data_IF_786954072742
#
_entry.id   IF_786954072742
#
_cell.length_a   1.000
_cell.length_b   1.000
_cell.length_c   1.000
_cell.angle_alpha   90.00
_cell.angle_beta   90.00
_cell.angle_gamma   90.00
#
_symmetry.space_group_name_H-M   'P 1'
#
loop_
_entity.id
_entity.type
_entity.pdbx_description
1 polymer ?
#
# COMPACT_ATOMS: atom_id res chain seq x y z
N UNK A 1 -6.54 -7.52 -30.61
CA UNK A 1 -5.37 -7.88 -29.92
C UNK A 1 -5.95 -7.72 -28.25
N UNK A 2 -6.27 -9.04 -27.11
CA UNK A 2 -6.13 -8.96 -25.77
C UNK A 2 -5.13 -7.98 -25.30
N UNK A 3 -5.84 -6.72 -24.58
CA UNK A 3 -5.25 -5.59 -24.15
C UNK A 3 -4.34 -6.30 -22.61
N UNK A 4 -3.43 -5.70 -22.16
CA UNK A 4 -2.89 -6.27 -20.73
C UNK A 4 -3.63 -5.21 -19.94
N UNK A 5 -4.18 -6.14 -18.98
CA UNK A 5 -4.95 -4.97 -18.16
C UNK A 5 -4.91 -5.18 -16.63
N UNK A 6 -5.18 -4.62 -15.89
CA UNK A 6 -5.53 -5.17 -14.60
C UNK A 6 -4.71 -6.04 -13.53
N UNK A 7 -5.75 -7.30 -14.23
CA UNK A 7 -6.29 -8.73 -14.33
C UNK A 7 -4.82 -9.35 -14.10
N UNK A 8 -4.16 -8.79 -15.79
CA UNK A 8 -3.03 -9.97 -16.35
C UNK A 8 -1.86 -8.85 -15.30
N UNK A 9 -2.00 -7.89 -15.26
CA UNK A 9 -0.92 -7.88 -14.24
C UNK A 9 -0.86 -8.11 -12.80
N UNK A 10 -1.66 -8.16 -11.67
CA UNK A 10 -1.97 -9.43 -10.78
C UNK A 10 -0.90 -10.58 -11.29
N UNK A 11 -1.70 -11.07 -11.68
CA UNK A 11 -1.46 -13.08 -12.23
C UNK A 11 0.19 -12.71 -12.56
N UNK A 12 0.34 -11.64 -13.49
CA UNK A 12 1.70 -11.71 -13.81
C UNK A 12 2.91 -11.38 -13.21
N UNK A 13 2.38 -10.65 -11.36
CA UNK A 13 2.93 -10.57 -10.38
C UNK A 13 3.55 -10.66 -9.63
N UNK A 14 2.34 -11.82 -9.34
CA UNK A 14 2.33 -12.89 -8.37
C UNK A 14 3.14 -14.10 -9.16
N UNK A 15 2.65 -14.18 -10.27
CA UNK A 15 3.78 -15.56 -10.97
C UNK A 15 5.51 -15.23 -10.81
N UNK A 16 5.75 -13.59 -11.34
CA UNK A 16 7.08 -13.45 -10.96
C UNK A 16 7.75 -13.83 -9.59
N UNK A 17 7.05 -12.89 -8.85
CA UNK A 17 7.14 -13.73 -7.39
C UNK A 17 7.68 -14.86 -6.67
N UNK A 18 6.41 -15.87 -7.37
CA UNK A 18 6.75 -16.94 -7.34
C UNK A 18 8.16 -18.12 -8.11
N UNK A 19 8.27 -16.82 -8.68
CA UNK A 19 9.42 -17.82 -9.99
C UNK A 19 10.38 -17.07 -9.05
N UNK A 20 10.81 -15.76 -8.35
CA UNK A 20 11.75 -15.15 -7.59
C UNK A 20 12.04 -16.63 -6.39
N UNK A 21 10.80 -16.81 -5.98
CA UNK A 21 10.70 -17.80 -4.55
C UNK A 21 11.55 -19.05 -4.71
N UNK A 22 11.07 -19.56 -5.82
CA UNK A 22 12.41 -21.10 -6.55
C UNK A 22 13.42 -20.52 -6.72
N UNK A 23 13.61 -19.15 -7.36
CA UNK A 23 14.99 -19.08 -7.18
C UNK A 23 15.69 -19.06 -5.96
N UNK A 24 14.97 -17.69 -5.20
CA UNK A 24 15.58 -17.75 -3.90
C UNK A 24 15.65 -18.86 -2.94
N UNK A 25 14.94 -19.81 -3.15
CA UNK A 25 15.09 -21.09 -2.33
C UNK A 25 16.21 -22.17 -2.68
N UNK A 26 16.87 -21.74 -4.01
CA UNK A 26 17.94 -22.79 -4.63
C UNK A 26 19.78 -21.82 -4.12
N UNK A 27 19.35 -20.61 -4.07
CA UNK A 27 20.62 -19.64 -3.60
C UNK A 27 21.19 -20.19 -2.40
N UNK A 28 22.99 -20.47 -2.87
CA UNK A 28 23.49 -20.65 -1.57
C UNK A 28 23.47 -19.21 -0.77
N UNK A 29 22.59 -18.94 0.52
CA UNK A 29 22.32 -17.76 0.46
C UNK A 29 22.45 -18.17 2.11
N UNK A 30 22.32 -16.93 2.65
CA UNK A 30 22.68 -16.22 4.15
C UNK A 30 21.61 -16.83 4.91
N UNK A 31 20.26 -17.05 3.78
CA UNK A 31 18.92 -17.46 4.43
C UNK A 31 18.51 -18.77 4.68
N UNK A 32 18.49 -19.58 5.48
CA UNK A 32 17.81 -21.11 6.21
C UNK A 32 16.60 -20.96 5.51
N UNK A 33 16.04 -21.95 4.87
CA UNK A 33 15.12 -22.01 4.75
C UNK A 33 14.48 -23.76 5.40
N UNK A 34 13.32 -23.91 5.75
CA UNK A 34 12.83 -25.00 5.73
C UNK A 34 12.34 -25.94 4.82
N UNK A 35 11.91 -27.23 4.66
CA UNK A 35 11.82 -28.21 3.70
C UNK A 35 10.49 -27.95 3.23
N UNK A 36 10.32 -27.39 1.74
CA UNK A 36 9.25 -27.14 1.65
C UNK A 36 8.19 -28.09 1.20
N UNK A 37 6.99 -27.62 1.81
CA UNK A 37 5.64 -28.59 1.63
C UNK A 37 4.66 -28.24 1.00
N UNK A 38 3.71 -29.32 0.10
CA UNK A 38 3.08 -28.65 -0.88
C UNK A 38 1.59 -28.23 -0.21
N UNK A 39 0.69 -28.08 0.98
CA UNK A 39 -0.10 -28.02 0.85
C UNK A 39 -0.34 -26.36 1.44
N UNK A 40 0.62 -25.74 2.27
CA UNK A 40 0.24 -24.55 2.69
C UNK A 40 0.59 -23.60 1.12
N UNK A 41 0.70 -23.87 0.27
CA UNK A 41 1.02 -23.45 -1.37
C UNK A 41 -0.35 -23.38 -2.24
N UNK A 42 -0.76 -24.75 -1.72
CA UNK A 42 -2.07 -24.73 -2.13
C UNK A 42 -3.20 -24.05 -1.50
N UNK A 43 -3.21 -24.12 -0.09
CA UNK A 43 -3.90 -23.34 0.78
C UNK A 43 -3.72 -21.42 0.14
N UNK A 44 -2.65 -21.36 0.29
CA UNK A 44 -2.12 -19.88 -0.33
C UNK A 44 -2.90 -19.77 -1.86
N UNK A 45 -2.78 -20.12 -2.43
CA UNK A 45 -2.83 -20.21 -3.99
C UNK A 45 -4.77 -20.04 -3.98
N UNK A 46 -5.41 -20.50 -3.03
CA UNK A 46 -6.61 -20.90 -2.92
C UNK A 46 -7.53 -19.10 -2.68
N UNK A 47 -6.70 -18.99 -1.61
CA UNK A 47 -6.97 -18.04 -1.08
C UNK A 47 -6.69 -16.95 -1.85
N UNK A 48 -5.45 -16.96 -2.30
CA UNK A 48 -5.54 -15.65 -3.33
C UNK A 48 -6.38 -15.94 -5.08
N UNK A 49 -6.54 -16.17 -5.04
CA UNK A 49 -7.41 -16.75 -6.38
C UNK A 49 -8.75 -15.70 -5.96
N UNK A 50 -9.59 -16.27 -4.83
CA UNK A 50 -10.57 -15.66 -4.12
C UNK A 50 -10.47 -14.24 -3.88
N UNK A 51 -9.22 -13.74 -3.77
CA UNK A 51 -8.72 -12.28 -3.42
C UNK A 51 -8.57 -11.42 -4.60
N UNK A 52 -8.05 -12.30 -6.08
CA UNK A 52 -8.02 -11.55 -6.81
C UNK A 52 -9.07 -11.42 -8.08
N UNK A 53 -10.01 -12.30 -7.39
CA UNK A 53 -11.44 -11.78 -8.25
C UNK A 53 -12.28 -11.30 -8.32
N UNK A 54 -12.65 -9.99 -7.59
CA UNK A 54 -12.90 -9.07 -7.48
C UNK A 54 -12.29 -7.96 -8.77
N UNK A 55 -10.85 -8.17 -8.35
CA UNK A 55 -10.23 -7.34 -9.67
C UNK A 55 -10.14 -7.93 -11.11
N UNK A 56 -9.80 -9.15 -11.19
CA UNK A 56 -9.93 -9.81 -12.31
C UNK A 56 -11.28 -9.41 -12.89
N UNK A 57 -12.64 -9.27 -12.58
CA UNK A 57 -13.75 -8.82 -12.77
C UNK A 57 -13.92 -7.42 -13.35
N UNK A 58 -13.12 -6.36 -12.53
CA UNK A 58 -13.12 -5.43 -13.49
C UNK A 58 -12.88 -4.96 -14.64
N UNK A 59 -13.94 -3.94 -15.01
CA UNK A 59 -14.13 -3.57 -16.62
C UNK A 59 -13.12 -2.34 -17.44
N UNK A 60 -12.53 -2.11 -18.13
CA UNK A 60 -11.82 -0.21 -18.32
C UNK A 60 -12.91 -0.33 -19.14
N UNK A 61 -13.62 -0.96 -19.88
CA UNK A 61 -14.73 -0.20 -20.78
C UNK A 61 -15.59 0.46 -20.12
N UNK A 62 -16.04 0.26 -18.80
CA UNK A 62 -16.84 0.96 -18.15
C UNK A 62 -16.83 1.97 -17.14
N UNK A 63 -15.02 2.11 -17.95
CA UNK A 63 -14.59 2.93 -17.05
C UNK A 63 -14.44 4.60 -17.78
N UNK A 64 -14.94 4.72 -18.91
CA UNK A 64 -15.08 5.92 -20.05
C UNK A 64 -16.50 6.30 -19.59
N UNK A 65 -17.00 5.98 -19.02
CA UNK A 65 -18.39 6.52 -18.52
C UNK A 65 -18.71 7.29 -17.34
N UNK A 66 -17.36 7.23 -16.50
CA UNK A 66 -17.06 7.00 -15.17
C UNK A 66 -18.46 8.79 -14.57
N UNK A 67 -18.97 9.04 -13.71
CA UNK A 67 -19.48 10.02 -13.13
C UNK A 67 -18.62 10.46 -12.57
N UNK A 68 -18.23 11.40 -12.92
CA UNK A 68 -17.03 12.51 -11.88
C UNK A 68 -18.16 13.02 -10.72
N UNK A 69 -16.98 13.20 -9.75
CA UNK A 69 -17.55 14.30 -8.70
C UNK A 69 -17.86 15.87 -8.94
N UNK A 70 -17.99 16.83 -8.05
CA UNK A 70 -18.18 17.96 -9.06
C UNK A 70 -17.05 18.90 -8.85
N UNK A 71 -16.59 20.14 -9.86
CA UNK A 71 -15.22 20.28 -10.27
C UNK A 71 -14.73 20.89 -9.62
N UNK A 72 -15.39 22.25 -8.65
CA UNK A 72 -14.95 23.26 -7.76
C UNK A 72 -14.65 22.20 -6.29
N UNK A 73 -15.50 20.99 -5.96
CA UNK A 73 -14.83 20.34 -4.86
C UNK A 73 -13.72 20.32 -5.00
N UNK A 74 -13.46 18.87 -6.00
CA UNK A 74 -12.35 18.33 -6.40
C UNK A 74 -11.36 19.69 -6.55
N UNK A 75 -11.68 20.67 -7.33
CA UNK A 75 -10.12 21.84 -7.16
C UNK A 75 -10.06 22.07 -5.55
N UNK A 76 -10.83 22.70 -4.80
CA UNK A 76 -10.60 22.93 -3.34
C UNK A 76 -9.97 21.40 -2.36
N UNK A 77 -10.99 20.36 -2.33
CA UNK A 77 -9.89 19.80 -1.85
C UNK A 77 -8.30 19.52 -2.42
N UNK A 78 -8.00 19.41 -3.58
CA UNK A 78 -6.55 19.06 -4.43
C UNK A 78 -5.69 20.89 -4.07
N UNK A 79 -6.66 21.63 -3.47
CA UNK A 79 -5.86 22.46 -2.73
C UNK A 79 -5.12 22.19 -1.59
N UNK A 80 -6.24 21.90 -1.03
CA UNK A 80 -6.22 21.90 0.31
C UNK A 80 -5.08 20.44 0.63
N UNK A 81 -5.19 19.52 0.35
CA UNK A 81 -4.32 18.74 0.17
C UNK A 81 -3.05 18.95 -0.07
N UNK A 82 -2.67 19.93 -1.22
CA UNK A 82 -1.64 20.80 -1.23
C UNK A 82 -1.10 21.04 -0.20
N UNK A 83 -1.77 22.13 0.41
CA UNK A 83 -1.90 23.12 1.42
C UNK A 83 -0.77 22.20 2.47
N UNK A 84 -1.90 21.18 2.87
CA UNK A 84 -1.38 19.91 4.18
C UNK A 84 0.01 19.27 4.21
N UNK A 85 0.61 19.22 2.51
CA UNK A 85 1.69 18.07 2.37
C UNK A 85 2.70 19.24 2.17
N UNK A 86 2.71 20.14 1.74
CA UNK A 86 3.85 21.71 2.18
C UNK A 86 3.76 21.79 3.57
N UNK A 87 2.89 22.34 4.06
CA UNK A 87 2.84 21.96 5.67
C UNK A 87 3.44 21.39 6.55
N UNK A 88 3.10 19.94 6.19
CA UNK A 88 3.82 18.70 6.97
C UNK A 88 5.54 18.82 6.16
N UNK A 89 5.88 19.36 5.00
CA UNK A 89 7.20 19.37 4.52
C UNK A 89 7.97 20.46 5.51
N UNK A 90 6.93 21.67 5.63
CA UNK A 90 7.92 22.59 6.34
C UNK A 90 8.07 22.03 7.63
N UNK A 91 7.41 21.04 8.46
CA UNK A 91 7.33 21.11 9.70
C UNK A 91 8.35 19.66 10.31
N UNK A 92 8.68 19.06 9.03
CA UNK A 92 9.09 17.66 9.07
C UNK A 92 10.24 17.85 9.10
N UNK A 93 10.56 18.04 7.78
CA UNK A 93 12.02 17.86 6.77
C UNK A 93 12.54 18.96 7.25
N UNK A 94 12.18 20.37 6.96
CA UNK A 94 13.29 21.87 7.08
C UNK A 94 13.56 21.55 8.55
N UNK A 95 12.77 21.27 9.39
CA UNK A 95 13.11 21.77 11.09
C UNK A 95 14.08 20.47 11.57
N UNK A 96 13.98 19.33 10.49
CA UNK A 96 14.77 18.08 11.04
C UNK A 96 15.40 17.76 10.53
N UNK A 97 15.91 17.70 9.02
CA UNK A 97 16.37 17.64 8.51
C UNK A 97 17.17 18.37 7.30
N UNK A 98 18.26 18.11 7.11
CA UNK A 98 18.69 18.93 6.13
C UNK A 98 18.89 18.18 4.74
N UNK A 99 18.56 18.62 3.32
CA UNK A 99 18.34 18.37 2.16
C UNK A 99 19.78 17.36 1.47
N UNK A 100 20.84 17.86 1.92
CA UNK A 100 22.40 16.73 1.40
C UNK A 100 22.23 16.06 2.44
N UNK A 101 21.34 15.81 3.64
CA UNK A 101 21.33 13.66 4.39
C UNK A 101 20.56 13.35 3.89
N UNK A 102 19.72 13.83 2.75
CA UNK A 102 19.19 13.03 2.03
C UNK A 102 19.02 11.71 1.02
N UNK A 103 20.36 11.61 0.71
CA UNK A 103 21.00 10.47 0.11
C UNK A 103 22.33 10.18 0.26
N UNK A 104 22.78 10.45 2.11
CA UNK A 104 23.68 9.91 2.62
C UNK A 104 23.55 8.74 2.68
N UNK A 105 23.85 7.48 2.61
CA UNK A 105 23.70 6.21 2.94
C UNK A 105 23.84 5.75 4.63
N UNK A 106 24.70 6.58 5.02
CA UNK A 106 24.79 6.25 6.47
C UNK A 106 24.22 7.30 7.09
N UNK A 107 23.18 8.56 7.62
CA UNK A 107 22.64 9.31 7.83
C UNK A 107 21.07 8.58 7.64
N UNK A 108 21.31 7.82 6.46
CA UNK A 108 19.46 7.49 6.48
C UNK A 108 19.51 6.19 7.19
N UNK A 109 20.60 5.54 7.34
CA UNK A 109 20.65 4.15 8.08
C UNK A 109 20.28 4.34 9.32
N UNK A 110 20.88 5.29 10.08
CA UNK A 110 20.96 6.44 11.64
C UNK A 110 19.24 6.58 12.02
N UNK A 111 18.80 7.41 11.04
CA UNK A 111 17.28 7.48 10.89
C UNK A 111 16.24 6.15 11.25
N UNK A 112 16.71 5.53 10.35
CA UNK A 112 16.00 4.20 10.70
C UNK A 112 15.87 3.50 12.11
N UNK A 113 17.46 3.17 12.62
CA UNK A 113 17.66 3.20 14.08
C UNK A 113 16.88 3.93 15.34
N UNK A 114 17.31 4.86 14.77
CA UNK A 114 16.75 6.12 16.29
C UNK A 114 15.16 5.96 15.76
N UNK A 115 14.45 5.56 14.56
CA UNK A 115 13.07 5.35 14.67
C UNK A 115 12.66 4.26 14.65
N UNK A 116 13.45 3.34 14.37
CA UNK A 116 12.83 1.82 14.94
C UNK A 116 12.74 1.66 16.88
N UNK A 117 14.06 1.91 17.04
CA UNK A 117 14.82 2.39 19.38
C UNK A 117 13.45 3.63 20.03
N UNK A 118 12.81 4.38 18.89
CA UNK A 118 11.81 5.50 19.31
C UNK A 118 10.19 4.70 19.26
N UNK A 119 9.62 3.43 18.64
CA UNK A 119 8.65 2.84 18.85
C UNK A 119 8.28 2.97 19.96
N UNK A 120 6.64 3.11 20.04
CA UNK A 120 5.96 3.41 21.01
C UNK A 120 6.48 4.65 22.60
N UNK A 121 7.62 5.41 21.90
CA UNK A 121 7.51 6.57 22.75
C UNK A 121 7.06 7.70 22.04
N UNK A 122 5.79 7.92 23.09
CA UNK A 122 4.91 9.36 23.52
C UNK A 122 5.72 11.09 23.51
N UNK A 123 6.49 11.82 22.52
CA UNK A 123 7.04 12.76 23.22
C UNK A 123 6.20 14.01 23.20
N UNK A 124 4.49 13.39 23.13
CA UNK A 124 3.81 14.14 23.15
C UNK A 124 3.19 15.63 22.63
N UNK A 125 3.72 15.73 21.92
CA UNK A 125 3.65 16.53 20.49
C UNK A 125 2.44 15.86 19.81
N UNK A 126 1.53 16.88 19.02
CA UNK A 126 0.67 16.68 18.02
C UNK A 126 1.09 16.49 16.92
N UNK A 127 1.87 16.53 16.16
CA UNK A 127 2.06 16.05 14.81
C UNK A 127 0.66 16.39 13.61
N UNK A 128 -0.19 17.71 13.83
CA UNK A 128 -1.65 17.89 13.12
C UNK A 128 -1.45 17.92 11.64
N UNK A 129 -0.33 18.08 11.21
CA UNK A 129 -0.09 18.62 9.65
C UNK A 129 0.14 16.30 9.33
N UNK A 130 0.56 15.64 10.33
CA UNK A 130 0.74 14.21 10.20
C UNK A 130 -0.04 13.26 10.13
N UNK A 131 -1.33 14.32 11.02
CA UNK A 131 -2.50 13.23 10.82
C UNK A 131 -3.42 13.94 9.68
N UNK A 132 -3.36 14.83 9.49
CA UNK A 132 -4.27 15.47 8.12
C UNK A 132 -4.19 14.55 6.78
N UNK A 133 -2.21 14.67 6.72
CA UNK A 133 -1.62 13.71 5.46
C UNK A 133 -2.62 12.72 5.31
N UNK A 134 -2.22 11.64 6.48
CA UNK A 134 -3.00 10.49 6.54
C UNK A 134 -4.30 10.48 6.48
N UNK A 135 -5.13 11.43 6.66
CA UNK A 135 -6.51 11.48 5.97
C UNK A 135 -6.29 11.55 4.52
N UNK A 136 -5.74 12.04 3.35
CA UNK A 136 -5.80 12.22 2.33
C UNK A 136 -5.09 11.54 1.45
N UNK A 137 -3.89 10.67 1.91
CA UNK A 137 -3.11 9.99 1.46
C UNK A 137 -3.87 8.72 0.51
N UNK A 138 -5.05 8.11 1.13
CA UNK A 138 -5.46 7.26 0.03
C UNK A 138 -6.55 7.60 -1.08
N UNK A 139 -6.26 9.46 -1.51
CA UNK A 139 -6.56 9.86 -2.48
C UNK A 139 -5.97 10.90 -3.19
N UNK A 140 -4.32 10.68 -2.86
CA UNK A 140 -3.58 11.66 -3.43
C UNK A 140 -3.57 11.25 -5.31
N UNK A 141 -3.17 10.07 -5.24
CA UNK A 141 -3.18 9.46 -6.99
C UNK A 141 -4.37 9.55 -7.05
N UNK A 142 -5.66 9.28 -6.82
CA UNK A 142 -6.42 9.60 -7.66
C UNK A 142 -6.78 11.44 -7.80
N UNK A 143 -6.10 12.24 -6.84
CA UNK A 143 -6.32 13.32 -7.41
C UNK A 143 -5.21 14.08 -8.67
N UNK A 144 -4.14 13.40 -8.57
CA UNK A 144 -3.42 13.60 -9.34
C UNK A 144 -3.95 12.89 -10.70
N UNK A 145 -4.49 11.93 -10.67
CA UNK A 145 -5.16 11.57 -12.09
C UNK A 145 -6.24 12.49 -12.21
N UNK A 146 -6.98 12.73 -11.73
CA UNK A 146 -8.21 13.96 -11.67
C UNK A 146 -7.95 15.44 -12.68
N UNK A 147 -7.19 15.77 -11.83
CA UNK A 147 -6.30 17.08 -12.35
C UNK A 147 -5.46 16.74 -13.41
N UNK A 148 -5.19 15.90 -13.77
CA UNK A 148 -4.22 15.27 -15.53
C UNK A 148 -5.27 14.99 -16.22
N UNK A 149 -6.27 14.67 -15.89
CA UNK A 149 -7.52 14.45 -17.11
C UNK A 149 -8.41 15.39 -17.33
N UNK A 150 -8.32 15.92 -16.42
CA UNK A 150 -8.83 17.23 -16.57
C UNK A 150 -8.18 18.64 -16.64
N UNK A 151 -6.99 18.61 -17.08
CA UNK A 151 -6.19 19.47 -17.73
C UNK A 151 -5.43 20.87 -16.87
N UNK A 152 -5.84 20.20 -15.59
CA UNK A 152 -5.67 21.42 -14.59
C UNK A 152 -3.98 21.92 -14.07
N UNK A 153 -3.27 21.92 -15.22
CA UNK A 153 -1.81 22.15 -14.77
C UNK A 153 -1.27 22.34 -13.79
N UNK A 154 -1.90 23.55 -12.95
CA UNK A 154 -1.36 24.07 -11.67
C UNK A 154 -1.54 22.96 -10.30
N UNK A 155 -2.68 22.27 -10.62
CA UNK A 155 -3.50 21.68 -9.32
C UNK A 155 -2.61 20.35 -9.36
N UNK A 156 -2.54 19.58 -10.79
CA UNK A 156 -1.59 18.72 -11.09
C UNK A 156 0.03 18.64 -10.62
N UNK A 157 0.68 19.69 -10.81
CA UNK A 157 1.69 19.93 -9.92
C UNK A 157 1.75 19.71 -8.73
N UNK A 158 0.76 20.62 -8.32
CA UNK A 158 1.21 20.55 -6.84
C UNK A 158 0.80 19.09 -5.92
N UNK A 159 -0.24 19.03 -6.92
CA UNK A 159 -0.49 17.33 -5.83
C UNK A 159 0.75 16.35 -6.23
N UNK A 160 0.90 16.38 -7.48
CA UNK A 160 2.64 15.66 -7.86
C UNK A 160 3.22 16.01 -6.95
N UNK A 161 3.80 16.95 -6.11
CA UNK A 161 4.46 18.01 -5.43
C UNK A 161 4.28 17.40 -3.88
N UNK A 162 2.94 16.99 -3.81
CA UNK A 162 2.41 16.36 -2.48
C UNK A 162 3.00 14.27 -2.52
N UNK A 163 2.88 14.22 -3.97
CA UNK A 163 3.57 12.70 -3.82
C UNK A 163 4.85 12.62 -3.64
N UNK A 164 5.41 13.75 -4.19
CA UNK A 164 6.78 13.49 -4.13
C UNK A 164 7.34 14.02 -2.53
N UNK A 165 6.89 14.94 -1.81
CA UNK A 165 6.79 14.67 -0.37
C UNK A 165 6.65 13.94 0.17
N UNK A 166 6.02 12.84 0.18
CA UNK A 166 5.60 11.62 0.57
C UNK A 166 6.86 10.66 0.36
N UNK A 167 7.76 10.67 -1.20
CA UNK A 167 8.68 10.29 -1.50
C UNK A 167 9.55 10.77 -0.56
N UNK A 168 9.99 12.07 -0.51
CA UNK A 168 11.10 12.61 0.72
C UNK A 168 10.96 12.34 2.05
N UNK A 169 10.02 11.85 2.75
CA UNK A 169 9.25 11.86 4.36
C UNK A 169 9.46 10.82 4.40
N UNK A 170 9.15 9.48 3.57
CA UNK A 170 9.70 8.07 3.88
C UNK A 170 10.97 8.17 3.53
N UNK A 171 11.79 8.57 2.68
CA UNK A 171 13.51 8.37 2.71
C UNK A 171 14.24 9.16 3.99
N UNK A 172 13.96 10.12 4.52
CA UNK A 172 14.38 11.14 5.27
C UNK A 172 14.23 9.59 6.93
N UNK A 173 13.15 9.27 6.83
CA UNK A 173 12.79 7.84 8.06
C UNK A 173 13.44 6.72 7.66
N UNK A 174 14.06 6.73 7.35
CA UNK A 174 14.47 5.61 6.37
C UNK A 174 13.90 4.59 6.20
N UNK A 175 12.50 4.75 5.88
CA UNK A 175 11.30 3.39 5.53
C UNK A 175 11.02 3.22 4.02
N UNK A 176 11.42 2.13 3.54
CA UNK A 176 11.86 1.35 2.23
C UNK A 176 10.10 1.28 1.87
N UNK A 177 9.37 0.67 3.05
CA UNK A 177 7.96 -0.03 2.94
C UNK A 177 6.71 0.87 1.61
N UNK A 178 6.66 2.30 2.55
CA UNK A 178 6.45 3.34 1.85
C UNK A 178 6.58 3.70 0.33
N UNK A 179 8.10 3.76 0.11
CA UNK A 179 8.72 4.16 -1.20
C UNK A 179 7.40 2.92 -1.85
N UNK A 180 7.68 1.60 -1.52
CA UNK A 180 7.48 0.27 -2.51
C UNK A 180 5.66 0.54 -2.58
N UNK A 181 4.96 1.33 -1.69
CA UNK A 181 3.64 1.29 -1.36
C UNK A 181 3.44 2.63 -2.23
N UNK A 182 3.95 3.82 -2.85
CA UNK A 182 4.28 4.53 -3.70
C UNK A 182 4.24 4.30 -5.35
N UNK A 183 5.39 3.08 -5.67
CA UNK A 183 5.71 2.56 -6.56
C UNK A 183 4.46 1.39 -7.10
N UNK A 184 3.65 0.58 -6.27
CA UNK A 184 2.79 -0.21 -6.34
C UNK A 184 1.62 0.44 -7.12
N UNK A 185 1.46 2.01 -6.61
CA UNK A 185 0.13 2.19 -7.06
C UNK A 185 -0.30 3.20 -8.51
N UNK A 186 1.17 3.10 -8.60
CA UNK A 186 1.59 3.81 -10.52
C UNK A 186 0.57 2.75 -11.45
N UNK A 187 1.17 1.01 -11.08
CA UNK A 187 0.28 0.19 -12.10
C UNK A 187 -1.47 0.80 -12.25
N UNK A 188 -1.48 0.29 -11.06
CA UNK A 188 -3.12 1.13 -10.54
C UNK A 188 -4.35 2.07 -10.91
N UNK A 189 -3.67 3.12 -10.70
CA UNK A 189 -3.67 4.57 -11.94
C UNK A 189 -3.96 4.36 -12.92
N UNK A 190 -3.18 3.76 -13.72
CA UNK A 190 -2.69 3.76 -14.99
C UNK A 190 -3.91 2.90 -15.76
N UNK A 191 -4.06 1.37 -14.95
CA UNK A 191 -5.25 0.29 -15.49
C UNK A 191 -6.56 1.13 -15.27
N UNK A 192 -6.83 2.12 -13.87
CA UNK A 192 -8.15 2.24 -13.78
C UNK A 192 -8.21 3.99 -14.85
N UNK A 193 -7.43 4.58 -15.16
CA UNK A 193 -7.44 5.79 -15.62
C UNK A 193 -6.87 6.10 -17.09
N UNK A 194 -6.00 4.94 -18.02
CA UNK A 194 -6.23 5.27 -19.14
C UNK A 194 -7.27 5.32 -19.77
N UNK A 195 -8.33 4.57 -19.87
CA UNK A 195 -9.87 4.84 -20.41
C UNK A 195 -10.18 6.36 -21.29
N UNK A 196 -9.79 6.93 -20.00
CA UNK A 196 -10.39 8.24 -19.96
C UNK A 196 -9.01 9.69 -20.29
N UNK A 197 -8.01 8.91 -21.02
CA UNK A 197 -6.62 9.57 -21.26
C UNK A 197 -6.64 9.71 -22.79
N UNK A 198 -6.24 10.45 -23.67
CA UNK A 198 -5.89 10.72 -24.73
C UNK A 198 -4.26 9.87 -25.34
N UNK A 199 -4.40 9.63 -26.03
CA UNK A 199 -2.92 8.43 -26.92
C UNK A 199 -1.58 9.40 -25.94
N UNK A 200 -1.78 10.73 -26.24
CA UNK A 200 -0.37 11.48 -25.99
C UNK A 200 -0.66 11.85 -24.41
N UNK A 201 -1.86 12.07 -24.11
CA UNK A 201 -1.91 12.05 -22.41
C UNK A 201 -1.21 10.36 -21.75
N UNK A 202 -1.48 9.74 -22.14
CA UNK A 202 -0.80 8.18 -21.73
C UNK A 202 0.33 8.19 -21.65
N UNK A 203 0.88 8.91 -23.02
CA UNK A 203 2.42 8.61 -23.55
C UNK A 203 3.39 9.60 -22.60
N UNK A 204 2.68 10.92 -22.50
CA UNK A 204 3.24 12.03 -21.07
C UNK A 204 3.26 11.36 -19.62
N UNK A 205 1.94 10.82 -19.13
CA UNK A 205 2.02 10.11 -18.06
C UNK A 205 2.84 9.49 -17.72
N UNK A 206 3.06 8.08 -18.80
CA UNK A 206 4.03 7.05 -18.77
C UNK A 206 5.23 7.63 -18.55
N UNK A 207 5.89 8.66 -19.10
CA UNK A 207 7.62 8.92 -19.04
C UNK A 207 7.66 9.78 -18.12
N UNK A 208 6.57 10.62 -17.54
CA UNK A 208 6.37 11.24 -15.90
C UNK A 208 6.61 10.15 -14.88
N UNK A 209 6.00 9.21 -14.98
CA UNK A 209 5.99 8.27 -14.00
C UNK A 209 7.60 7.06 -13.93
N UNK A 210 7.74 7.02 -14.83
CA UNK A 210 9.06 6.00 -14.87
C UNK A 210 9.72 7.14 -14.56
N UNK A 211 10.44 7.95 -15.03
CA UNK A 211 11.17 9.07 -14.42
C UNK A 211 10.95 9.44 -13.45
N UNK A 212 10.26 9.30 -12.27
CA UNK A 212 9.77 9.71 -11.20
C UNK A 212 9.99 8.36 -10.58
N UNK A 213 9.57 6.95 -10.66
CA UNK A 213 9.94 5.45 -10.13
C UNK A 213 11.55 5.44 -10.14
N UNK A 214 12.03 5.98 -11.24
CA UNK A 214 13.93 5.75 -11.68
C UNK A 214 14.09 6.37 -10.25
N UNK A 215 13.92 7.96 -10.02
CA UNK A 215 14.35 8.63 -8.68
C UNK A 215 13.82 7.63 -7.47
N UNK A 216 13.05 7.30 -7.40
CA UNK A 216 12.62 6.20 -5.97
C UNK A 216 13.31 5.26 -6.11
N UNK A 217 13.74 4.81 -7.28
CA UNK A 217 14.49 3.55 -7.11
C UNK A 217 15.90 3.87 -6.74
N UNK A 218 16.63 4.91 -6.92
CA UNK A 218 17.94 5.57 -6.55
C UNK A 218 17.96 5.59 -5.17
N UNK A 219 16.68 6.39 -4.97
CA UNK A 219 16.76 6.54 -3.47
C UNK A 219 16.89 5.42 -2.40
N UNK A 220 16.37 4.70 -2.75
CA UNK A 220 15.65 3.35 -2.33
C UNK A 220 17.39 2.41 -1.93
N UNK A 221 17.51 2.34 -3.33
CA UNK A 221 19.24 1.67 -3.35
C UNK A 221 20.22 2.27 -2.79
N UNK A 222 20.21 3.77 -2.41
CA UNK A 222 21.09 4.38 -1.45
C UNK A 222 20.38 3.86 0.03
N UNK A 223 19.41 4.18 0.17
CA UNK A 223 18.71 3.36 1.64
C UNK A 223 19.09 2.07 2.30
N UNK A 224 19.19 0.68 1.11
CA UNK A 224 19.54 -0.49 0.89
C UNK A 224 20.87 -0.59 1.16
N UNK A 225 21.92 0.02 0.29
CA UNK A 225 23.50 0.07 0.66
C UNK A 225 23.99 0.71 1.89
N UNK A 226 23.42 2.13 2.45
CA UNK A 226 23.97 2.41 3.94
C UNK A 226 23.20 0.90 4.78
N UNK A 227 22.17 0.63 5.09
CA UNK A 227 22.21 -0.24 6.38
C UNK A 227 22.75 -1.78 5.89
N UNK A 228 22.78 -1.63 5.01
CA UNK A 228 24.27 -3.37 4.02
C UNK A 228 25.64 -3.28 3.90
N UNK A 229 25.92 -1.69 4.72
CA UNK A 229 27.33 -1.65 4.13
C UNK A 229 28.63 -2.20 4.70
N UNK A 230 28.17 -2.59 5.87
CA UNK A 230 29.37 -4.10 6.39
C UNK A 230 29.01 -5.27 6.64
N UNK A 231 27.84 -5.75 5.64
CA UNK A 231 26.93 -6.99 5.21
C UNK A 231 27.94 -7.72 4.29
N UNK A 232 29.21 -8.33 4.12
CA UNK A 232 30.09 -8.76 3.11
C UNK A 232 29.85 -9.50 2.47
N UNK A 233 28.43 -10.09 2.79
CA UNK A 233 27.93 -11.20 1.84
C UNK A 233 26.62 -11.20 1.28
N UNK A 234 25.89 -10.14 0.67
CA UNK A 234 24.98 -9.43 -0.23
C UNK A 234 24.92 -8.85 -1.11
N UNK A 235 24.75 -8.85 -2.46
CA UNK A 235 24.70 -8.11 -3.60
C UNK A 235 23.02 -7.49 -3.17
N UNK A 236 22.78 -6.15 -4.10
CA UNK A 236 21.34 -5.93 -4.09
C UNK A 236 20.38 -6.35 -4.18
N UNK A 237 21.21 -6.86 -5.64
CA UNK A 237 19.97 -8.11 -5.74
C UNK A 237 19.43 -9.01 -5.43
N UNK A 238 20.62 -9.74 -4.36
CA UNK A 238 19.87 -11.02 -3.17
C UNK A 238 19.05 -10.09 -2.45
N UNK A 239 19.38 -8.95 -1.96
CA UNK A 239 18.78 -8.35 -1.15
C UNK A 239 16.96 -7.99 -1.66
N UNK A 240 16.81 -7.25 -2.86
CA UNK A 240 15.86 -7.29 -3.43
C UNK A 240 14.90 -8.63 -3.58
N UNK A 241 15.35 -9.21 -3.84
CA UNK A 241 15.07 -11.22 -4.03
C UNK A 241 14.40 -11.45 -3.22
N UNK A 242 15.04 -11.35 -2.08
CA UNK A 242 14.55 -12.01 -0.74
C UNK A 242 13.59 -10.86 -0.27
N UNK A 243 13.26 -9.75 -0.35
CA UNK A 243 11.74 -8.72 0.13
C UNK A 243 11.09 -9.00 -0.95
N UNK A 244 11.66 -10.04 -1.98
CA UNK A 244 10.08 -9.58 -3.02
C UNK A 244 9.26 -10.86 -2.90
N UNK A 245 10.45 -11.75 -2.98
CA UNK A 245 10.07 -13.63 -2.65
C UNK A 245 10.14 -14.73 -1.59
N UNK A 246 10.35 -13.70 -0.37
CA UNK A 246 10.56 -14.90 0.51
C UNK A 246 9.48 -15.01 1.04
N UNK A 247 8.31 -14.10 0.92
CA UNK A 247 7.12 -14.16 1.05
C UNK A 247 6.35 -15.79 1.08
N UNK A 248 6.64 -16.55 0.23
CA UNK A 248 6.24 -17.67 -0.67
C UNK A 248 6.59 -18.74 0.71
N UNK A 249 7.71 -18.94 1.23
CA UNK A 249 8.65 -20.05 1.55
C UNK A 249 8.17 -19.42 2.72
N UNK A 250 8.06 -18.47 3.48
CA UNK A 250 8.41 -18.42 5.33
C UNK A 250 6.51 -18.57 4.82
N UNK A 251 5.47 -18.46 4.52
CA UNK A 251 4.21 -18.93 4.49
C UNK A 251 3.99 -20.72 4.65
N UNK A 252 4.74 -21.11 3.79
CA UNK A 252 4.77 -22.31 3.36
C UNK A 252 5.58 -22.60 5.14
N UNK A 253 6.46 -22.72 5.38
CA UNK A 253 7.47 -23.00 6.53
C UNK A 253 6.55 -22.96 7.71
N UNK A 254 6.24 -21.99 7.94
CA UNK A 254 5.40 -21.36 9.20
C UNK A 254 4.54 -21.27 9.29
N UNK A 255 3.31 -20.15 8.37
CA UNK A 255 2.28 -19.88 8.64
C UNK A 255 0.88 -20.81 9.00
N UNK A 256 0.76 -21.88 8.48
CA UNK A 256 -0.16 -23.08 8.43
C UNK A 256 -0.23 -23.18 10.48
N UNK A 257 1.03 -23.34 10.34
CA UNK A 257 1.50 -24.12 12.42
C UNK A 257 2.30 -22.44 12.74
N UNK A 258 2.09 -21.65 13.19
CA UNK A 258 2.79 -20.84 13.69
C UNK A 258 3.73 -20.96 15.11
N UNK A 259 2.49 -21.61 15.84
CA UNK A 259 2.30 -22.19 17.00
C UNK A 259 1.24 -21.22 17.95
N UNK A 260 0.26 -20.51 17.57
CA UNK A 260 -0.65 -19.81 18.35
C UNK A 260 -1.52 -19.10 17.28
N UNK A 261 -1.89 -18.47 18.10
CA UNK A 261 -2.75 -16.60 17.14
C UNK A 261 -2.74 -15.52 17.82
N UNK A 262 -2.69 -14.59 17.14
CA UNK A 262 -2.74 -12.98 17.78
C UNK A 262 -3.80 -12.90 18.11
N UNK A 263 -5.24 -13.25 17.63
CA UNK A 263 -6.30 -12.76 18.12
C UNK A 263 -6.70 -11.86 17.28
N UNK A 264 -6.13 -11.52 16.49
CA UNK A 264 -6.82 -10.05 15.51
C UNK A 264 -5.86 -8.74 16.23
N UNK A 265 -4.85 -8.93 16.81
CA UNK A 265 -4.53 -8.16 17.35
C UNK A 265 -2.96 -7.37 16.58
N UNK A 266 -2.67 -7.95 15.57
CA UNK A 266 -2.14 -6.93 14.26
C UNK A 266 -3.37 -6.14 13.22
N UNK A 267 -3.89 -7.30 12.80
CA UNK A 267 -4.95 -7.48 11.81
C UNK A 267 -5.91 -6.37 12.08
N UNK A 268 -6.38 -6.07 13.18
CA UNK A 268 -8.13 -5.66 14.06
C UNK A 268 -7.20 -5.47 15.09
N UNK A 269 -6.07 -4.48 15.41
CA UNK A 269 -6.55 -3.59 16.76
C UNK A 269 -7.32 -2.50 16.91
N UNK A 270 -7.40 -1.90 16.29
CA UNK A 270 -8.68 -0.84 16.80
C UNK A 270 -9.92 -1.84 16.95
N UNK A 271 -10.69 -2.71 16.58
CA UNK A 271 -11.45 -3.18 16.88
C UNK A 271 -11.27 -3.85 18.61
N UNK A 272 -10.39 -4.61 18.75
CA UNK A 272 -10.12 -4.50 19.96
C UNK A 272 -9.92 -3.88 21.26
N UNK A 273 -9.33 -2.58 20.77
CA UNK A 273 -8.96 -1.65 21.52
C UNK A 273 -11.16 -1.21 21.57
N UNK A 274 -12.15 -0.73 21.04
CA UNK A 274 -12.70 -0.91 20.94
C UNK A 274 -14.05 -1.59 21.93
N UNK A 275 -13.36 -2.84 21.80
CA UNK A 275 -13.98 -3.94 23.19
C UNK A 275 -13.38 -4.03 23.97
N UNK A 276 -12.18 -3.19 24.25
CA UNK A 276 -11.36 -3.29 25.85
C UNK A 276 -10.72 -3.95 25.82
N UNK A 277 -9.60 -4.56 24.87
CA UNK A 277 -8.85 -5.92 24.71
C UNK A 277 -7.45 -5.14 24.91
N UNK A 278 -6.89 -5.93 24.86
CA UNK A 278 -5.01 -5.24 25.12
C UNK A 278 -4.79 -5.47 23.68
N UNK A 279 -3.84 -4.52 23.04
CA UNK A 279 -3.67 -4.42 21.79
C UNK A 279 -1.83 -4.15 21.54
N UNK A 280 -1.18 -4.87 20.97
CA UNK A 280 -0.03 -4.38 21.20
C UNK A 280 0.31 -2.97 20.01
N UNK A 281 0.54 -2.35 20.48
CA UNK A 281 0.90 -1.04 20.10
C UNK A 281 1.91 -0.79 19.11
N UNK A 282 2.60 -1.95 19.13
CA UNK A 282 4.55 -2.17 17.89
C UNK A 282 4.62 -3.48 18.07
N UNK A 283 5.88 -3.95 17.21
CA UNK A 283 5.86 -5.39 16.95
C UNK A 283 7.18 -5.75 17.87
N UNK A 284 7.95 -5.03 18.87
CA UNK A 284 8.46 -5.49 20.21
C UNK A 284 7.59 -6.16 21.43
N UNK A 285 6.28 -5.13 21.74
CA UNK A 285 5.53 -5.63 22.85
C UNK A 285 4.60 -6.95 22.30
N UNK A 286 4.01 -6.86 20.70
CA UNK A 286 4.06 -8.28 20.16
C UNK A 286 4.57 -9.26 20.26
N UNK A 287 5.93 -9.07 20.39
CA UNK A 287 6.56 -10.27 20.20
C UNK A 287 6.75 -10.94 21.66
N UNK A 288 6.28 -10.12 22.49
CA UNK A 288 6.88 -10.48 24.23
C UNK A 288 5.24 -10.81 24.73
N UNK A 289 4.29 -10.52 24.01
CA UNK A 289 2.78 -10.80 24.21
C UNK A 289 2.22 -12.22 23.45
N UNK A 290 3.21 -12.55 22.25
CA UNK A 290 3.36 -13.75 21.83
C UNK A 290 4.25 -14.59 21.52
N UNK A 291 4.94 -14.92 23.00
CA UNK A 291 6.33 -15.61 22.60
C UNK A 291 6.49 -16.87 21.63
N UNK A 292 5.26 -17.59 21.67
CA UNK A 292 5.14 -19.13 21.45
C UNK A 292 5.21 -19.11 19.38
N UNK A 293 5.06 -17.65 19.18
CA UNK A 293 5.40 -17.69 17.41
C UNK A 293 6.24 -18.28 17.05
N UNK A 294 6.27 -18.87 16.02
CA UNK A 294 7.77 -19.13 15.03
C UNK A 294 7.87 -18.31 14.36
N UNK A 295 6.97 -17.62 13.55
CA UNK A 295 7.77 -16.15 13.48
C UNK A 295 7.51 -14.85 13.53
N UNK A 296 8.06 -14.09 13.61
CA UNK A 296 8.45 -12.53 13.95
C UNK A 296 7.67 -11.93 12.63
N UNK A 297 6.82 -10.64 13.48
CA UNK A 297 6.21 -9.34 12.87
C UNK A 297 6.92 -8.71 12.02
N UNK A 298 8.44 -9.14 11.94
CA UNK A 298 9.02 -8.59 10.90
C UNK A 298 9.34 -9.13 9.73
N UNK A 299 8.82 -10.27 9.32
CA UNK A 299 8.70 -11.58 8.15
C UNK A 299 7.92 -11.21 7.45
N UNK A 300 7.70 -11.46 5.95
CA UNK A 300 6.77 -11.27 5.44
C UNK A 300 6.07 -12.31 4.84
N UNK A 301 4.87 -12.29 5.25
CA UNK A 301 3.94 -13.46 4.69
C UNK A 301 2.57 -13.58 4.18
N UNK A 302 2.48 -12.26 3.22
CA UNK A 302 1.40 -11.86 2.52
C UNK A 302 0.45 -11.58 3.70
N UNK A 303 -0.68 -10.56 2.97
CA UNK A 303 -1.61 -10.23 3.54
C UNK A 303 -2.34 -11.30 4.19
N UNK A 304 -2.68 -12.68 3.20
CA UNK A 304 -3.10 -13.75 3.90
C UNK A 304 -2.06 -14.34 5.48
N UNK A 305 -0.90 -14.43 5.04
CA UNK A 305 -0.15 -15.14 6.39
C UNK A 305 -1.09 -14.57 7.43
N UNK A 306 -0.69 -12.90 7.48
CA UNK A 306 -1.30 -11.78 8.64
C UNK A 306 -2.46 -12.07 9.35
N UNK A 307 -3.93 -12.91 8.24
CA UNK A 307 -4.71 -13.04 8.96
C UNK A 307 -4.74 -14.50 9.46
N UNK A 308 -4.33 -15.57 8.79
CA UNK A 308 -3.82 -17.01 9.21
C UNK A 308 -3.16 -16.65 10.84
N UNK A 309 -2.19 -16.27 10.82
CA UNK A 309 -1.33 -15.54 12.54
C UNK A 309 -2.59 -15.32 13.20
N UNK A 310 -3.11 -14.35 12.70
CA UNK A 310 -4.07 -13.56 13.80
C UNK A 310 -5.58 -14.55 14.04
N UNK A 311 -5.93 -15.45 12.92
CA UNK A 311 -7.12 -16.33 13.09
C UNK A 311 -6.90 -17.59 13.26
N UNK A 312 -6.12 -18.18 12.61
CA UNK A 312 -5.99 -19.38 12.23
C UNK A 312 -5.92 -19.60 10.63
N UNK A 313 -5.89 -21.31 10.07
CA UNK A 313 -6.29 -20.80 8.38
C UNK A 313 -7.52 -21.00 8.20
N UNK A 314 -8.54 -21.54 8.80
CA UNK A 314 -10.28 -21.55 9.09
C UNK A 314 -10.60 -20.40 8.86
N UNK A 315 -10.59 -19.38 10.21
CA UNK A 315 -11.03 -18.47 10.32
C UNK A 315 -10.73 -17.36 8.96
N UNK A 316 -9.53 -17.02 8.71
CA UNK A 316 -8.92 -16.18 8.15
C UNK A 316 -9.19 -16.41 6.69
N UNK A 317 -9.32 -18.10 6.06
CA UNK A 317 -10.59 -18.37 5.02
C UNK A 317 -11.58 -17.51 4.75
N UNK A 318 -12.53 -17.68 5.79
CA UNK A 318 -13.88 -17.34 6.16
C UNK A 318 -13.58 -15.19 5.95
N UNK A 319 -13.09 -15.07 6.59
CA UNK A 319 -12.86 -13.81 6.68
C UNK A 319 -12.77 -12.72 5.08
N UNK A 320 -11.90 -13.57 4.67
CA UNK A 320 -11.11 -12.86 3.45
C UNK A 320 -12.02 -13.37 2.77
N UNK A 321 -12.73 -14.70 2.23
CA UNK A 321 -13.51 -15.22 1.11
C UNK A 321 -15.03 -13.86 1.55
N UNK A 322 -15.68 -13.49 2.57
CA UNK A 322 -16.85 -12.51 2.58
C UNK A 322 -16.00 -11.10 2.40
N UNK A 323 -14.79 -11.01 2.44
CA UNK A 323 -14.44 -9.65 1.71
C UNK A 323 -14.39 -9.26 0.48
N UNK A 324 -13.80 -10.37 0.27
CA UNK A 324 -13.39 -10.93 -1.46
C UNK A 324 -15.06 -10.91 -1.94
N UNK A 325 -16.15 -11.13 -1.68
CA UNK A 325 -17.46 -11.06 -1.91
C UNK A 325 -17.96 -9.83 -1.70
N UNK A 326 -17.45 -9.25 -0.80
CA UNK A 326 -18.16 -7.84 -0.71
C UNK A 326 -17.53 -7.14 -1.88
N UNK A 327 -16.09 -6.79 -1.93
CA UNK A 327 -15.79 -6.00 -3.04
C UNK A 327 -15.72 -6.42 -4.50
N UNK A 328 -16.22 -7.66 -4.39
CA UNK A 328 -16.90 -8.41 -5.55
C UNK A 328 -18.42 -7.63 -6.25
N UNK A 329 -19.33 -7.63 -5.04
CA UNK A 329 -20.37 -7.22 -5.13
C UNK A 329 -20.26 -5.48 -5.48
N UNK A 330 -19.20 -4.60 -4.69
CA UNK A 330 -18.97 -3.36 -5.39
C UNK A 330 -18.28 -2.97 -6.34
N UNK A 331 -17.57 -3.89 -7.12
CA UNK A 331 -16.67 -3.31 -8.05
C UNK A 331 -17.78 -4.06 -9.47
N UNK A 332 -18.06 -4.54 -9.25
CA UNK A 332 -19.11 -4.94 -10.75
C UNK A 332 -20.63 -4.45 -10.49
N UNK A 333 -20.26 -3.46 -10.90
CA UNK A 333 -21.68 -2.25 -10.71
C UNK A 333 -21.52 -1.76 -12.67
N UNK A 334 -22.62 -1.24 -12.66
CA UNK A 334 -23.08 -0.98 -14.09
C UNK A 334 -22.27 0.79 -14.63
N UNK A 335 -22.41 1.24 -13.29
CA UNK A 335 -21.74 2.36 -13.44
C UNK A 335 -21.03 2.76 -12.71
N UNK A 336 -19.30 3.28 -12.62
CA UNK A 336 -18.71 3.93 -12.16
C UNK A 336 -18.53 4.84 -11.40
N UNK A 337 -18.26 5.31 -10.35
CA UNK A 337 -17.82 6.78 -9.48
C UNK A 337 -16.73 6.85 -8.83
N UNK A 338 -15.93 7.45 -7.99
CA UNK A 338 -14.97 8.12 -7.55
C UNK A 338 -14.84 6.59 -6.06
N UNK A 339 -16.50 7.28 -5.67
CA UNK A 339 -16.66 6.21 -4.54
C UNK A 339 -16.23 4.22 -4.85
N UNK A 340 -16.30 4.27 -5.65
CA UNK A 340 -16.07 2.63 -6.60
C UNK A 340 -14.42 2.33 -6.42
N UNK A 341 -13.93 3.20 -7.06
CA UNK A 341 -12.95 3.78 -7.62
C UNK A 341 -11.76 3.62 -5.99
N UNK A 342 -12.08 4.13 -5.17
CA UNK A 342 -11.69 3.48 -3.72
C UNK A 342 -12.01 2.43 -3.50
N UNK A 343 -12.93 2.05 -3.39
CA UNK A 343 -13.19 0.36 -3.35
C UNK A 343 -12.48 -0.47 -3.91
N UNK A 344 -12.22 -0.26 -5.63
CA UNK A 344 -11.15 -1.11 -5.90
C UNK A 344 -9.53 -0.48 -5.43
N UNK A 345 -9.15 0.50 -4.97
CA UNK A 345 -8.35 0.67 -4.65
C UNK A 345 -7.75 -0.02 -3.16
N UNK A 346 -9.13 -0.29 -2.50
CA UNK A 346 -8.78 -0.87 -1.16
C UNK A 346 -8.46 -2.27 -1.50
N UNK A 347 -9.74 -2.98 -2.49
CA UNK A 347 -9.24 -4.02 -2.72
C UNK A 347 -7.81 -4.63 -3.82
N UNK A 348 -7.51 -3.75 -4.33
CA UNK A 348 -6.48 -3.62 -5.18
C UNK A 348 -4.85 -3.74 -3.88
N UNK A 349 -4.80 -2.78 -3.45
CA UNK A 349 -4.04 -2.40 -2.03
C UNK A 349 -3.70 -3.85 -1.10
N UNK A 350 -5.02 -4.12 -0.90
CA UNK A 350 -4.69 -5.60 0.21
C UNK A 350 -3.99 -6.62 -1.12
N UNK A 351 -4.46 -6.23 -2.22
CA UNK A 351 -3.69 -7.74 -3.15
C UNK A 351 -2.43 -7.50 -3.30
N UNK A 352 -2.22 -6.37 -4.09
CA UNK A 352 -1.10 -5.84 -4.68
C UNK A 352 0.31 -5.44 -3.68
N UNK A 353 -0.30 -4.42 -2.37
CA UNK A 353 0.98 -4.11 -1.83
C UNK A 353 0.95 -5.26 -0.70
N UNK A 354 -0.08 -5.56 -0.32
CA UNK A 354 -0.09 -7.03 0.51
C UNK A 354 0.50 -8.74 0.30
N UNK A 355 1.57 -8.01 -0.80
CA UNK A 355 2.34 -9.00 -1.25
C UNK A 355 3.18 -9.70 0.02
N UNK A 356 3.89 -8.17 0.63
CA UNK A 356 4.35 -8.77 1.68
C UNK A 356 4.02 -8.62 2.98
N UNK A 357 3.45 -7.78 3.42
CA UNK A 357 2.29 -7.39 4.92
C UNK A 357 0.82 -7.21 4.44
N UNK A 358 0.36 -7.32 5.41
CA UNK A 358 -1.12 -6.53 5.31
C UNK A 358 -0.78 -4.99 5.21
N UNK A 359 -1.56 -3.93 3.99
CA UNK A 359 -1.13 -2.66 4.66
C UNK A 359 -1.94 -1.81 5.43
N UNK A 360 -3.02 -2.53 6.08
CA UNK A 360 -3.97 -1.87 6.76
C UNK A 360 -3.93 -2.33 8.03
N UNK A 361 -2.55 -3.16 8.26
CA UNK A 361 -2.45 -3.73 9.78
C UNK A 361 -1.87 -2.41 10.65
N UNK A 362 -2.29 -2.94 11.74
CA UNK A 362 -2.05 -1.74 12.66
C UNK A 362 -2.71 -0.71 12.79
N UNK A 363 -2.72 -0.13 13.85
CA UNK A 363 -3.96 1.01 14.64
C UNK A 363 -4.04 1.98 13.57
N UNK A 364 -2.46 2.19 12.16
CA UNK A 364 -2.66 3.91 11.66
C UNK A 364 -2.89 2.74 10.34
N UNK A 365 -2.28 1.81 10.42
CA UNK A 365 -3.39 0.91 8.66
C UNK A 365 -5.10 0.68 8.84
N UNK A 366 -5.67 0.30 9.99
CA UNK A 366 -6.95 0.60 10.55
C UNK A 366 -7.45 1.76 10.18
N UNK A 367 -6.83 2.79 10.60
CA UNK A 367 -7.19 4.32 10.61
C UNK A 367 -7.86 4.59 9.39
N UNK A 368 -6.44 3.74 8.17
CA UNK A 368 -6.40 4.64 6.83
C UNK A 368 -7.95 3.63 6.13
N UNK A 369 -8.29 1.97 6.75
CA UNK A 369 -9.45 2.14 5.90
C UNK A 369 -10.43 3.05 6.40
N UNK A 370 -10.90 3.35 7.44
CA UNK A 370 -11.73 4.33 7.91
C UNK A 370 -11.59 5.82 7.07
N UNK A 371 -10.48 6.60 7.20
CA UNK A 371 -10.16 7.60 6.09
C UNK A 371 -10.76 7.09 5.02
N UNK A 372 -10.41 6.11 3.81
CA UNK A 372 -10.70 6.14 2.73
C UNK A 372 -12.22 6.02 2.39
N UNK A 373 -13.43 4.74 3.75
CA UNK A 373 -14.66 5.18 3.65
C UNK A 373 -15.34 6.18 4.04
N UNK A 374 -14.34 7.28 4.70
CA UNK A 374 -14.70 8.47 4.52
C UNK A 374 -14.74 9.55 3.16
N UNK A 375 -13.80 9.16 2.62
CA UNK A 375 -13.41 9.42 1.30
C UNK A 375 -15.10 9.08 0.09
N UNK A 376 -15.02 7.70 0.32
CA UNK A 376 -15.94 6.79 -0.48
C UNK A 376 -17.60 7.75 -0.27
N UNK A 377 -17.43 8.37 0.75
CA UNK A 377 -19.00 9.16 1.69
C UNK A 377 -19.02 10.66 0.77
N UNK A 378 -17.43 10.86 0.93
CA UNK A 378 -17.37 12.75 0.50
C UNK A 378 -17.93 12.33 -1.55
N UNK A 379 -17.15 11.36 -2.21
CA UNK A 379 -16.82 11.29 -3.19
C UNK A 379 -18.21 11.11 -4.07
N UNK A 380 -19.17 10.21 -2.87
CA UNK A 380 -20.50 9.69 -3.44
C UNK A 380 -21.39 10.81 -3.46
N UNK A 381 -21.83 11.87 -2.39
CA UNK A 381 -21.91 12.78 -2.30
C UNK A 381 -22.09 13.79 -2.99
N UNK A 382 -21.00 14.33 -3.31
CA UNK A 382 -20.86 15.16 -4.52
C UNK A 382 -20.60 14.71 -5.65
N UNK A 383 -20.93 13.33 -6.37
CA UNK A 383 -21.45 13.31 -7.54
C UNK A 383 -23.08 13.37 -7.37
N UNK A 384 -23.47 12.85 -6.51
CA UNK A 384 -25.59 12.37 -6.76
C UNK A 384 -26.07 14.24 -6.98
N UNK A 385 -25.25 15.03 -6.11
CA UNK A 385 -25.98 16.34 -5.91
C UNK A 385 -26.11 17.23 -7.69
N UNK A 386 -25.27 16.59 -8.21
CA UNK A 386 -25.43 17.44 -9.58
C UNK A 386 -26.37 17.10 -10.53
N UNK A 387 -27.21 15.59 -10.03
CA UNK A 387 -28.46 15.26 -10.77
C UNK A 387 -29.74 15.76 -9.83
N UNK A 388 -30.05 16.13 -8.69
CA UNK A 388 -30.76 17.49 -8.55
C UNK A 388 -31.26 18.47 -8.72
N UNK A 389 -29.81 19.75 -8.94
CA UNK A 389 -30.34 20.73 -9.40
C UNK A 389 -30.53 21.30 -10.57
N UNK A 390 -30.28 19.98 -11.72
CA UNK A 390 -31.06 20.50 -13.10
C UNK A 390 -32.93 20.05 -13.00
N UNK A 391 -33.19 20.03 -12.03
CA UNK A 391 -35.04 19.87 -12.01
C UNK A 391 -35.47 20.60 -11.15
N UNK A 392 -35.27 22.64 -11.17
CA UNK A 392 -36.69 23.12 -11.71
C UNK A 392 -36.11 24.23 -11.80
N UNK A 393 -36.74 25.09 -12.96
CA UNK A 393 -37.38 26.26 -13.72
C UNK A 393 -36.49 26.46 -14.18
#
# INVERSE_FOLDING_TARGET
>A
MRTFQMGSFILLFYSLLSVGSVWLYNIDSVWTFETITIFPLVYLYIVLMISFYPLLKFSNKKMSNIKMPDDMVMSMISVVVIIVYLCFFFQTILSNFSLSNLFDPMTLAENYETKSDNVGYNDGKVNIFGILKNIFNSILWILFMYNWIQKKKLLTIGVFIAIIISVFTSLAWGARGPLVFIIMQVPFVYFVFSPLMSQEMRRKYLFTVAAFVILIFVGGAALTLGRFNDAADFTIMDIVLYYASSNFIKFDNFVLDVGGCRYGDRVFPLIRVLLGLDTAGDYKTRRLLYPNLKVDDSQFTFFVGEFVIDFGPILAFIIISLAAYYFYKKIITNEYDFGTILILSLAYNIVVIGFTLFPYSEISGNLSIIYTIFWIFVFKYFTFKRLVIGKNK
#
